data_IF_291052196788
#
_entry.id   IF_291052196788
#
_cell.length_a   1.000
_cell.length_b   1.000
_cell.length_c   1.000
_cell.angle_alpha   90.00
_cell.angle_beta   90.00
_cell.angle_gamma   90.00
#
_symmetry.space_group_name_H-M   'P 1'
#
loop_
_entity.id
_entity.type
_entity.pdbx_description
1 polymer ?
#
# COMPACT_ATOMS: atom_id res chain seq x y z
N UNK A 1 -9.34 9.72 9.17
CA UNK A 1 -8.93 9.36 7.60
C UNK A 1 -8.48 10.33 6.93
N UNK A 2 -8.17 10.06 5.52
CA UNK A 2 -7.59 10.78 5.00
C UNK A 2 -6.57 11.79 5.03
N UNK A 3 -6.00 11.95 6.12
CA UNK A 3 -4.52 12.98 6.66
C UNK A 3 -3.59 12.67 6.52
N UNK A 4 -3.15 10.84 6.72
CA UNK A 4 -1.64 10.50 6.99
C UNK A 4 -1.19 10.37 5.18
N UNK A 5 -2.00 10.13 3.73
CA UNK A 5 -1.60 10.14 2.51
C UNK A 5 -1.00 8.55 2.42
N UNK A 6 -1.36 7.80 3.20
CA UNK A 6 -0.78 6.07 2.90
C UNK A 6 -1.34 5.96 1.92
N UNK A 7 -2.44 5.72 1.44
CA UNK A 7 -3.11 5.22 0.85
C UNK A 7 -3.38 6.04 -0.28
N UNK A 8 -2.27 6.99 -0.77
CA UNK A 8 -1.93 7.87 -2.20
C UNK A 8 -2.27 7.03 -3.56
N UNK A 9 -3.40 7.10 -4.21
CA UNK A 9 -3.50 6.28 -5.75
C UNK A 9 -3.24 7.61 -6.62
N UNK A 10 -2.69 7.47 -7.78
CA UNK A 10 -2.70 8.14 -8.73
C UNK A 10 -3.51 7.78 -10.09
N UNK A 11 -4.86 8.21 -10.18
CA UNK A 11 -5.91 8.35 -11.16
C UNK A 11 -5.93 8.89 -11.95
N UNK A 12 -5.58 8.92 -13.30
CA UNK A 12 -5.39 9.91 -14.54
C UNK A 12 -4.70 11.18 -14.18
N UNK A 13 -4.82 12.13 -14.04
CA UNK A 13 -4.30 13.22 -13.89
C UNK A 13 -4.25 13.46 -11.79
N UNK A 14 -4.79 13.10 -11.43
CA UNK A 14 -5.31 13.33 -9.98
C UNK A 14 -4.26 12.08 -8.85
N UNK A 15 -3.97 12.73 -7.25
CA UNK A 15 -3.09 11.70 -6.69
C UNK A 15 -4.93 12.09 -5.64
N UNK A 16 -5.45 10.67 -5.64
CA UNK A 16 -6.32 10.32 -4.54
C UNK A 16 -6.02 9.52 -3.57
N UNK A 17 -7.04 9.60 -2.10
CA UNK A 17 -6.67 8.70 -1.16
C UNK A 17 -8.18 7.33 -1.64
N UNK A 18 -7.71 6.32 -1.23
CA UNK A 18 -8.38 5.54 -1.51
C UNK A 18 -9.01 4.98 -0.06
N UNK A 19 -8.64 5.51 0.87
CA UNK A 19 -9.03 5.35 1.98
C UNK A 19 -10.64 6.17 2.33
N UNK A 20 -10.67 7.49 1.15
CA UNK A 20 -11.52 8.20 1.22
C UNK A 20 -12.41 8.43 0.19
N UNK A 21 -11.54 9.01 -0.98
CA UNK A 21 -11.89 8.75 -2.38
C UNK A 21 -11.96 7.44 -3.05
N UNK A 22 -12.03 6.20 -2.64
CA UNK A 22 -11.88 4.84 -3.10
C UNK A 22 -12.80 4.02 -2.23
N UNK A 23 -12.61 2.65 -2.14
CA UNK A 23 -10.99 2.03 -2.66
C UNK A 23 -11.54 1.60 -4.43
N UNK A 24 -12.67 1.41 -4.56
CA UNK A 24 -13.12 1.52 -5.87
C UNK A 24 -12.78 2.60 -7.23
N UNK A 25 -12.03 2.56 -8.28
CA UNK A 25 -11.54 3.54 -9.09
C UNK A 25 -12.08 2.93 -10.68
N UNK A 26 -11.73 3.92 -11.57
CA UNK A 26 -11.90 3.24 -12.77
C UNK A 26 -10.24 2.53 -12.93
N UNK A 27 -10.51 1.40 -13.25
CA UNK A 27 -9.47 0.61 -13.36
C UNK A 27 -8.34 0.98 -14.91
N UNK A 28 -8.95 1.28 -15.54
CA UNK A 28 -8.38 2.53 -16.85
C UNK A 28 -7.57 3.52 -16.54
N UNK A 29 -7.40 3.67 -15.22
CA UNK A 29 -7.04 4.97 -15.17
C UNK A 29 -5.95 5.49 -14.14
N UNK A 30 -5.88 4.69 -13.45
CA UNK A 30 -4.70 3.77 -12.54
C UNK A 30 -3.29 3.83 -12.77
N UNK A 31 -2.95 4.24 -12.34
CA UNK A 31 -1.24 4.10 -12.34
C UNK A 31 -0.67 2.95 -11.79
N UNK A 32 -1.04 2.36 -12.37
CA UNK A 32 -0.53 0.68 -11.61
C UNK A 32 0.97 0.30 -11.06
N UNK A 33 1.84 0.41 -12.33
CA UNK A 33 3.13 1.05 -11.97
C UNK A 33 3.50 1.72 -10.44
N UNK A 34 2.92 2.56 -10.32
CA UNK A 34 3.40 3.62 -9.02
C UNK A 34 3.17 2.91 -7.82
N UNK A 35 1.29 2.35 -8.39
CA UNK A 35 0.89 1.80 -6.75
C UNK A 35 1.81 0.28 -6.29
N UNK A 36 2.20 -0.22 -7.51
CA UNK A 36 3.32 -1.52 -7.38
C UNK A 36 4.43 -1.19 -6.85
N UNK A 37 4.74 -0.71 -7.48
CA UNK A 37 6.26 -0.20 -5.93
C UNK A 37 5.92 0.49 -4.77
N UNK A 38 4.90 1.18 -5.05
CA UNK A 38 4.13 1.51 -3.59
C UNK A 38 4.34 0.46 -2.47
N UNK A 39 3.45 -0.40 -2.82
CA UNK A 39 3.13 -1.69 -2.32
C UNK A 39 4.39 -2.67 -1.35
N UNK A 40 5.45 -2.36 -2.59
CA UNK A 40 6.81 -3.34 -2.06
C UNK A 40 7.82 -2.45 -1.02
N UNK A 41 7.62 -1.45 -0.68
CA UNK A 41 8.64 -0.75 0.06
C UNK A 41 8.82 -1.40 1.71
N UNK A 42 7.13 -1.91 1.78
CA UNK A 42 8.05 -2.53 3.17
C UNK A 42 8.38 -3.96 3.20
N UNK A 43 8.44 -4.35 2.09
CA UNK A 43 8.82 -6.21 2.25
C UNK A 43 10.19 -6.25 2.88
N UNK A 44 11.18 -5.54 2.91
CA UNK A 44 12.19 -6.11 3.99
C UNK A 44 11.92 -5.76 5.62
N UNK A 45 10.96 -5.37 6.20
CA UNK A 45 10.65 -5.21 7.34
C UNK A 45 9.50 -6.11 7.56
N UNK A 46 8.41 -6.53 6.78
CA UNK A 46 7.85 -7.67 6.37
C UNK A 46 8.25 -9.09 6.48
N UNK A 47 9.31 -9.00 6.04
CA UNK A 47 10.21 -10.32 5.88
C UNK A 47 10.85 -10.64 7.43
N UNK A 48 11.27 -9.85 8.30
CA UNK A 48 11.95 -9.43 9.12
C UNK A 48 11.01 -9.85 10.20
N UNK A 49 9.65 -9.17 10.79
CA UNK A 49 8.68 -9.34 11.34
C UNK A 49 8.20 -10.31 11.56
N UNK A 50 8.05 -11.44 10.17
CA UNK A 50 7.57 -12.89 10.24
C UNK A 50 8.71 -14.08 10.86
N UNK A 51 9.90 -13.60 10.84
CA UNK A 51 10.96 -14.22 11.02
C UNK A 51 11.23 -14.42 12.22
N UNK A 52 11.18 -12.92 12.98
CA UNK A 52 10.95 -13.00 13.98
C UNK A 52 9.25 -13.17 14.99
N UNK A 53 8.30 -13.32 14.59
CA UNK A 53 7.02 -13.87 15.32
C UNK A 53 7.28 -15.21 15.39
N UNK A 54 8.10 -15.94 13.84
CA UNK A 54 7.91 -17.67 13.86
C UNK A 54 9.30 -17.70 15.17
N UNK A 55 10.42 -16.94 15.30
CA UNK A 55 10.95 -17.45 16.38
C UNK A 55 10.50 -17.44 18.24
N UNK A 56 9.64 -16.40 18.48
CA UNK A 56 9.09 -16.31 19.52
C UNK A 56 7.83 -17.05 19.68
N UNK A 57 6.89 -17.69 18.48
CA UNK A 57 6.40 -18.12 18.59
C UNK A 57 6.50 -20.01 19.20
N UNK A 58 7.34 -20.48 18.75
CA UNK A 58 8.06 -21.74 18.33
C UNK A 58 8.99 -21.92 20.21
N UNK A 59 9.36 -21.32 20.68
CA UNK A 59 9.65 -20.93 21.95
C UNK A 59 8.05 -21.41 23.40
#
# INVERSE_FOLDING_TARGET
MGICRACRVTVGESTLFSCVDGPEFDGHKVDFDELIMRMRVYNPQEKIAMVVHNLEVDE
#
